data_IF_995599749016
#
_entry.id   IF_995599749016
#
_cell.length_a   1.000
_cell.length_b   1.000
_cell.length_c   1.000
_cell.angle_alpha   90.00
_cell.angle_beta   90.00
_cell.angle_gamma   90.00
#
_symmetry.space_group_name_H-M   'P 1'
#
loop_
_entity.id
_entity.type
_entity.pdbx_description
1 polymer ?
#
# COMPACT_ATOMS: atom_id res chain seq x y z
N UNK A 1 -5.78 47.27 -10.43
CA UNK A 1 -6.53 45.85 -10.76
C UNK A 1 -5.42 44.97 -11.24
N UNK A 2 -4.56 45.18 -11.96
CA UNK A 2 -4.13 44.18 -12.33
C UNK A 2 -2.99 43.63 -11.98
N UNK A 3 -2.62 44.23 -11.01
CA UNK A 3 -1.67 44.05 -9.47
C UNK A 3 -2.41 43.27 -8.40
N UNK A 4 -3.65 43.57 -8.16
CA UNK A 4 -4.41 42.52 -7.61
C UNK A 4 -4.97 41.40 -8.08
N UNK A 5 -4.95 41.23 -9.52
CA UNK A 5 -5.39 40.03 -10.33
C UNK A 5 -3.86 39.05 -9.83
N UNK A 6 -1.99 38.97 -10.05
CA UNK A 6 -0.77 39.16 -10.30
C UNK A 6 -0.82 38.73 -8.70
N UNK A 7 -1.73 38.99 -7.56
CA UNK A 7 -1.20 38.64 -5.94
C UNK A 7 -2.60 37.44 -5.94
N UNK A 8 -3.70 37.53 -6.52
CA UNK A 8 -4.62 36.44 -6.28
C UNK A 8 -4.14 35.78 -6.98
N UNK A 9 -3.24 35.48 -8.42
CA UNK A 9 -3.10 34.53 -9.02
C UNK A 9 -1.79 33.48 -8.13
N UNK A 10 -0.78 34.06 -7.46
CA UNK A 10 0.31 33.88 -6.63
C UNK A 10 -0.08 33.15 -5.76
N UNK A 11 -1.16 33.83 -5.32
CA UNK A 11 -1.99 33.02 -3.55
C UNK A 11 -2.30 31.75 -4.22
N UNK A 12 -2.78 31.86 -5.42
CA UNK A 12 -3.65 30.18 -5.34
C UNK A 12 -2.59 29.65 -6.21
N UNK A 13 -1.34 29.47 -6.89
CA UNK A 13 -0.27 29.15 -7.28
C UNK A 13 0.59 28.65 -5.82
N UNK A 14 0.48 29.22 -4.73
CA UNK A 14 1.40 28.99 -3.60
C UNK A 14 -0.01 27.55 -3.09
N UNK A 15 -0.99 28.35 -2.47
CA UNK A 15 -1.62 27.40 -1.86
C UNK A 15 -2.02 25.58 -3.00
N UNK A 16 -1.63 25.97 -4.23
CA UNK A 16 -1.80 24.39 -4.90
C UNK A 16 -0.27 24.01 -4.80
N UNK A 17 0.44 24.21 -5.00
CA UNK A 17 2.01 24.15 -4.39
C UNK A 17 2.22 23.36 -2.86
N UNK A 18 1.33 24.39 -1.77
CA UNK A 18 1.34 23.51 -0.58
C UNK A 18 0.74 22.35 -0.57
N UNK A 19 -0.82 22.61 -1.48
CA UNK A 19 -1.89 21.10 -0.97
C UNK A 19 -0.42 19.83 -1.91
N UNK A 20 -0.23 20.36 -3.03
CA UNK A 20 0.50 18.81 -3.57
C UNK A 20 1.41 18.31 -2.60
N UNK A 21 2.46 19.24 -1.67
CA UNK A 21 3.29 18.96 -1.13
C UNK A 21 3.14 18.45 0.31
N UNK A 22 1.47 18.70 0.84
CA UNK A 22 1.05 18.05 2.00
C UNK A 22 0.51 16.58 1.90
N UNK A 23 -0.40 17.04 0.74
CA UNK A 23 -0.84 15.93 0.47
C UNK A 23 -1.37 15.26 -0.85
N UNK A 24 0.02 14.73 -1.40
CA UNK A 24 -0.16 14.78 -2.68
C UNK A 24 -1.12 13.20 -2.92
N UNK A 25 -1.23 12.00 -1.98
CA UNK A 25 -2.00 11.19 -2.04
C UNK A 25 -3.74 11.26 -2.28
N UNK A 26 -4.06 12.91 -2.33
CA UNK A 26 -5.33 13.05 -2.81
C UNK A 26 -5.47 13.69 -4.39
N UNK A 27 -4.73 13.48 -4.98
CA UNK A 27 -4.13 13.35 -6.79
C UNK A 27 -4.85 12.91 -7.16
N UNK A 28 -6.00 12.66 -8.26
CA UNK A 28 -6.62 12.01 -8.97
C UNK A 28 -5.57 11.19 -9.40
N UNK A 29 -5.69 9.55 -10.10
CA UNK A 29 -4.95 8.53 -10.33
C UNK A 29 -4.40 9.21 -12.08
N UNK A 30 -5.01 10.09 -12.92
CA UNK A 30 -4.83 9.96 -14.31
C UNK A 30 -3.46 11.21 -14.35
N UNK A 31 -4.12 12.25 -13.13
CA UNK A 31 -2.91 13.03 -13.19
C UNK A 31 -1.21 12.45 -12.26
N UNK A 32 -1.45 11.51 -10.93
CA UNK A 32 -0.28 11.40 -10.57
C UNK A 32 0.96 10.79 -11.53
N UNK A 33 0.76 10.59 -12.60
CA UNK A 33 2.16 10.10 -13.42
C UNK A 33 2.77 11.33 -14.07
N UNK A 34 1.79 12.12 -14.04
CA UNK A 34 2.18 13.92 -14.88
C UNK A 34 2.72 14.53 -14.05
N UNK A 35 2.47 14.34 -12.60
CA UNK A 35 2.92 15.32 -12.02
C UNK A 35 4.49 14.45 -11.21
N UNK A 36 5.60 15.32 -10.62
CA UNK A 36 6.60 14.58 -9.83
C UNK A 36 6.17 13.78 -8.56
N UNK A 37 6.65 13.34 -8.21
CA UNK A 37 6.77 12.60 -6.84
C UNK A 37 6.93 13.66 -6.04
N UNK A 38 5.88 14.26 -4.79
CA UNK A 38 5.94 15.08 -3.65
C UNK A 38 7.60 14.42 -2.69
N UNK A 39 8.12 15.15 -2.52
CA UNK A 39 9.16 14.71 -1.84
C UNK A 39 8.72 14.17 -0.32
N UNK A 40 7.29 14.75 0.17
CA UNK A 40 6.51 13.96 1.36
C UNK A 40 6.49 12.70 1.15
N UNK A 41 6.03 12.12 -0.24
CA UNK A 41 5.27 10.88 -0.26
C UNK A 41 6.33 9.64 -0.22
N UNK A 42 7.26 9.82 -0.11
CA UNK A 42 8.34 9.13 -0.16
C UNK A 42 8.25 8.59 1.58
N UNK A 43 7.91 9.41 2.25
CA UNK A 43 8.18 9.65 4.00
C UNK A 43 6.69 9.09 4.19
N UNK A 44 5.74 9.17 3.40
CA UNK A 44 4.19 8.70 4.18
C UNK A 44 4.25 6.97 3.45
N UNK A 45 5.37 5.90 2.59
CA UNK A 45 5.42 5.11 2.64
C UNK A 45 7.01 4.51 2.78
N UNK A 46 6.95 3.98 4.02
CA UNK A 46 8.91 3.81 4.28
C UNK A 46 9.01 2.23 3.55
N UNK A 47 10.16 2.05 3.45
CA UNK A 47 10.66 1.11 2.81
C UNK A 47 10.97 0.28 4.04
N UNK A 48 9.86 -1.12 4.32
CA UNK A 48 10.49 -2.12 5.49
C UNK A 48 11.02 -3.41 5.07
N UNK A 49 11.60 -4.41 5.11
CA UNK A 49 12.56 -4.88 5.26
C UNK A 49 11.40 -6.68 5.83
N UNK A 50 11.55 -8.03 5.77
CA UNK A 50 10.94 -8.88 6.01
C UNK A 50 11.61 -9.76 5.49
N UNK A 51 12.24 -10.60 6.99
CA UNK A 51 12.65 -11.81 6.77
C UNK A 51 12.44 -12.63 7.93
N UNK A 52 13.25 -13.84 7.91
CA UNK A 52 12.83 -15.06 8.25
C UNK A 52 14.16 -15.62 9.44
N UNK A 53 13.96 -15.58 10.92
CA UNK A 53 14.64 -16.16 11.45
C UNK A 53 15.03 -17.50 11.55
N UNK A 54 16.08 -18.58 12.33
CA UNK A 54 16.73 -19.72 12.09
C UNK A 54 15.45 -20.62 12.87
N UNK A 55 14.69 -19.81 13.27
CA UNK A 55 13.76 -20.79 13.83
C UNK A 55 12.11 -20.55 12.96
N UNK A 56 12.54 -20.05 11.43
CA UNK A 56 11.18 -19.34 10.46
C UNK A 56 10.49 -18.78 11.38
N UNK A 57 10.55 -17.80 12.00
CA UNK A 57 9.71 -16.62 12.72
C UNK A 57 10.15 -15.56 11.21
N UNK A 58 9.10 -14.76 11.09
CA UNK A 58 8.95 -13.61 9.85
C UNK A 58 9.24 -12.47 11.21
N UNK A 59 9.76 -11.86 10.66
CA UNK A 59 9.97 -10.52 11.40
C UNK A 59 10.24 -9.38 10.61
N UNK A 60 10.22 -8.17 10.49
CA UNK A 60 9.79 -7.00 9.62
C UNK A 60 10.48 -5.70 10.49
N UNK A 61 11.44 -4.86 9.69
CA UNK A 61 12.01 -3.95 10.33
C UNK A 61 12.48 -2.78 9.29
N UNK A 62 12.70 -1.68 10.07
CA UNK A 62 12.79 -0.25 9.68
C UNK A 62 14.40 -0.58 8.78
N UNK A 63 15.00 -1.36 9.26
CA UNK A 63 17.00 -1.44 8.88
C UNK A 63 17.01 -2.53 8.06
N UNK A 64 17.68 -2.50 6.89
CA UNK A 64 17.85 -3.92 6.55
C UNK A 64 18.74 -4.52 7.09
N UNK A 65 18.60 -5.79 7.17
CA UNK A 65 19.62 -7.02 8.36
C UNK A 65 21.00 -7.09 7.25
N UNK A 66 22.06 -7.44 8.10
CA UNK A 66 23.45 -7.31 7.20
C UNK A 66 23.76 -8.76 6.66
N UNK A 67 23.35 -10.06 7.84
CA UNK A 67 23.73 -11.36 7.56
C UNK A 67 22.49 -11.90 7.33
N UNK A 68 21.69 -11.98 6.62
CA UNK A 68 21.08 -12.76 5.87
C UNK A 68 19.76 -12.13 4.73
N UNK A 69 19.24 -13.01 4.32
CA UNK A 69 18.99 -12.74 2.93
C UNK A 69 17.08 -12.07 3.36
N UNK A 70 16.72 -11.05 3.02
CA UNK A 70 15.26 -10.06 3.02
C UNK A 70 14.45 -9.67 2.00
N UNK A 71 13.26 -9.31 1.94
CA UNK A 71 12.42 -9.03 1.08
C UNK A 71 12.42 -7.50 1.46
N UNK A 72 12.29 -6.22 0.86
CA UNK A 72 11.87 -4.86 0.94
C UNK A 72 10.55 -5.09 0.50
N UNK A 73 10.12 -4.22 1.05
CA UNK A 73 8.38 -3.89 1.34
C UNK A 73 8.08 -2.82 1.50
N UNK A 74 6.87 -2.47 0.28
CA UNK A 74 6.22 -0.84 0.82
C UNK A 74 5.01 -1.40 0.76
N UNK A 75 4.34 -0.79 1.90
CA UNK A 75 3.14 -0.87 2.32
C UNK A 75 1.87 0.50 2.26
N UNK A 76 0.98 0.38 1.35
CA UNK A 76 -0.09 1.49 1.33
C UNK A 76 -0.36 1.68 3.05
N UNK A 77 0.22 2.83 3.95
CA UNK A 77 -0.99 3.22 5.03
C UNK A 77 -2.13 2.67 5.07
N UNK A 78 -3.02 3.38 4.12
CA UNK A 78 -4.68 3.50 3.99
C UNK A 78 -5.24 2.38 3.96
N UNK A 79 -4.41 1.11 3.66
CA UNK A 79 -4.54 -0.65 3.33
C UNK A 79 -3.96 -1.34 4.64
N UNK A 80 -5.43 -1.94 4.88
CA UNK A 80 -4.52 -2.77 5.74
C UNK A 80 -4.40 -4.61 5.40
N UNK A 81 -3.27 -5.11 5.47
CA UNK A 81 -3.25 -6.33 4.48
C UNK A 81 -2.59 -7.41 5.85
N UNK A 82 -4.19 -8.27 5.88
CA UNK A 82 -4.07 -9.66 6.44
C UNK A 82 -3.74 -10.57 5.61
N UNK A 83 -3.03 -11.56 6.45
CA UNK A 83 -2.58 -13.09 5.84
C UNK A 83 -3.91 -13.84 4.72
N UNK A 84 -3.54 -14.18 3.89
CA UNK A 84 -4.36 -15.07 3.42
C UNK A 84 -4.83 -15.71 4.31
N UNK A 85 -6.33 -15.99 4.71
CA UNK A 85 -6.39 -17.11 5.58
C UNK A 85 -6.90 -18.11 4.43
N UNK A 86 -6.25 -19.50 4.72
CA UNK A 86 -6.68 -20.57 4.13
C UNK A 86 -8.57 -21.06 4.58
N UNK A 87 -9.56 -21.04 4.04
CA UNK A 87 -10.58 -21.16 4.66
C UNK A 87 -10.56 -23.04 4.79
N UNK A 88 -11.02 -23.35 6.06
CA UNK A 88 -10.84 -24.61 6.32
C UNK A 88 -12.07 -25.56 5.74
N UNK A 89 -12.76 -25.01 4.84
CA UNK A 89 -14.03 -26.09 3.74
C UNK A 89 -12.90 -26.25 2.94
N UNK A 90 -12.25 -25.83 2.18
CA UNK A 90 -11.05 -26.68 1.03
C UNK A 90 -10.60 -27.15 1.53
N UNK A 91 -10.48 -28.14 2.31
CA UNK A 91 -9.68 -29.40 2.44
C UNK A 91 -10.58 -30.43 2.92
N UNK A 92 -12.30 -30.35 3.48
CA UNK A 92 -13.43 -30.93 3.84
C UNK A 92 -14.27 -31.60 2.61
N UNK A 93 -13.84 -31.33 1.44
CA UNK A 93 -15.30 -31.47 -0.13
C UNK A 93 -14.67 -33.32 0.09
N UNK A 94 -14.73 -33.61 0.74
CA UNK A 94 -14.57 -35.31 0.74
C UNK A 94 -16.12 -34.78 0.04
N UNK A 95 -16.21 -36.03 -1.31
CA UNK A 95 -17.21 -36.07 -1.79
C UNK A 95 -17.94 -36.63 -1.23
N UNK A 96 -19.25 -35.91 -1.36
CA UNK A 96 -20.30 -37.06 -0.66
C UNK A 96 -20.88 -38.11 -1.62
N UNK A 97 -20.94 -39.35 -0.52
CA UNK A 97 -21.39 -40.27 -1.38
C UNK A 97 -22.12 -40.36 -1.54
N UNK A 98 -22.53 -41.19 -3.27
CA UNK A 98 -24.09 -40.68 -3.46
C UNK A 98 -24.55 -41.57 -2.62
N UNK A 99 -26.09 -40.41 -2.81
CA UNK A 99 -27.44 -41.00 -1.34
C UNK A 99 -28.04 -42.06 -2.17
N UNK A 100 -27.67 -43.33 -0.81
CA UNK A 100 -28.24 -44.48 -1.69
C UNK A 100 -30.05 -44.63 -1.63
N UNK A 101 -30.22 -43.65 -2.03
CA UNK A 101 -32.16 -43.15 -1.79
C UNK A 101 -32.42 -42.90 -3.47
N UNK A 102 -30.96 -42.80 -4.13
CA UNK A 102 -31.44 -42.34 -5.88
C UNK A 102 -30.92 -43.49 -6.39
N UNK A 103 -30.40 -44.70 -5.68
CA UNK A 103 -30.07 -45.81 -6.73
C UNK A 103 -31.63 -46.90 -7.25
N UNK A 104 -32.55 -46.40 -7.10
CA UNK A 104 -33.27 -47.48 -7.90
C UNK A 104 -34.27 -46.46 -9.39
#
# INVERSE_FOLDING_TARGET
>A
MVRSLAWIAAAIAAALAAWWYFAPQTLPTAVRHAVPLSPNAAKAAPVLYKWRDEKGRLNVTDVAPKDRPYESVTYDPNTNVVPGYRSPDAADQRPIPPDPAKQN
#
